data_IF_127335895811
#
_entry.id   IF_127335895811
#
_cell.length_a   1.000
_cell.length_b   1.000
_cell.length_c   1.000
_cell.angle_alpha   90.00
_cell.angle_beta   90.00
_cell.angle_gamma   90.00
#
_symmetry.space_group_name_H-M   'P 1'
#
loop_
_entity.id
_entity.type
_entity.pdbx_description
1 polymer ?
#
# COMPACT_ATOMS: atom_id res chain seq x y z
N UNK A 1 6.61 16.56 21.66
CA UNK A 1 7.39 15.88 20.24
C UNK A 1 6.42 17.44 19.40
N UNK A 2 6.88 17.25 18.40
CA UNK A 2 6.45 18.70 17.11
C UNK A 2 4.92 17.88 16.60
N UNK A 3 3.90 18.89 16.61
CA UNK A 3 2.94 18.81 15.49
C UNK A 3 2.84 18.94 14.89
N UNK A 4 2.93 18.46 13.73
CA UNK A 4 2.94 18.76 12.25
C UNK A 4 1.61 18.27 11.41
N UNK A 5 1.04 19.34 10.69
CA UNK A 5 -0.80 19.62 9.71
C UNK A 5 -0.31 18.16 8.64
N UNK A 6 -1.36 17.12 8.74
CA UNK A 6 -1.22 16.39 7.70
C UNK A 6 -0.86 16.41 6.15
N UNK A 7 -1.09 18.02 6.00
CA UNK A 7 -0.87 18.41 4.46
C UNK A 7 0.42 18.81 4.49
N UNK A 8 1.10 19.16 5.50
CA UNK A 8 2.74 19.31 5.68
C UNK A 8 3.33 18.26 5.71
N UNK A 9 2.92 17.07 6.17
CA UNK A 9 3.26 16.17 6.48
C UNK A 9 3.93 14.98 4.86
N UNK A 10 2.38 15.41 4.39
CA UNK A 10 1.90 14.63 2.97
C UNK A 10 2.74 15.29 2.14
N UNK A 11 2.82 16.38 2.12
CA UNK A 11 4.02 17.34 1.12
C UNK A 11 5.59 16.70 1.09
N UNK A 12 6.15 16.92 2.59
CA UNK A 12 7.56 16.50 2.37
C UNK A 12 7.38 14.94 2.16
N UNK A 13 6.52 14.05 3.03
CA UNK A 13 7.10 12.92 2.37
C UNK A 13 6.76 12.27 1.09
N UNK A 14 5.60 12.60 0.57
CA UNK A 14 5.79 12.94 -1.37
C UNK A 14 6.89 13.39 -2.02
N UNK A 15 7.91 14.85 -1.23
CA UNK A 15 8.85 14.92 -2.29
C UNK A 15 9.73 14.38 -1.69
N UNK A 16 9.97 13.54 -0.64
CA UNK A 16 10.89 12.70 -0.35
C UNK A 16 10.93 11.08 -1.02
N UNK A 17 9.77 10.58 -1.24
CA UNK A 17 9.53 9.50 -2.05
C UNK A 17 9.63 9.64 -3.59
N UNK A 18 9.74 10.58 -4.13
CA UNK A 18 10.07 10.73 -5.39
C UNK A 18 11.68 11.05 -5.47
N UNK A 19 12.76 11.74 -4.71
CA UNK A 19 13.31 11.81 -4.38
C UNK A 19 13.84 10.61 -4.31
N UNK A 20 13.52 9.23 -3.79
CA UNK A 20 13.99 8.01 -3.95
C UNK A 20 13.92 7.11 -4.74
N UNK A 21 13.21 7.58 -6.00
CA UNK A 21 12.75 7.38 -7.33
C UNK A 21 11.79 6.63 -7.80
N UNK A 22 10.59 7.04 -6.48
CA UNK A 22 9.35 6.33 -6.68
C UNK A 22 8.45 7.39 -8.08
N UNK A 23 7.74 7.04 -8.56
CA UNK A 23 6.35 7.73 -9.40
C UNK A 23 5.73 8.68 -8.48
N UNK A 24 5.35 9.84 -8.88
CA UNK A 24 4.47 10.99 -8.49
C UNK A 24 3.20 10.04 -7.54
N UNK A 25 2.69 8.99 -8.77
CA UNK A 25 1.29 8.43 -8.39
C UNK A 25 1.52 7.01 -7.03
N UNK A 26 2.96 6.38 -7.06
CA UNK A 26 3.10 5.96 -6.46
C UNK A 26 3.33 6.55 -5.03
N UNK A 27 3.87 7.76 -4.79
CA UNK A 27 4.71 8.70 -3.75
C UNK A 27 3.46 8.65 -3.41
N UNK A 28 2.70 9.21 -3.49
CA UNK A 28 1.05 10.20 -3.48
C UNK A 28 0.44 8.74 -2.46
N UNK A 29 0.41 8.00 -3.41
CA UNK A 29 -0.51 6.29 -2.94
C UNK A 29 0.49 6.01 -1.60
N UNK A 30 1.25 5.88 -1.45
CA UNK A 30 2.42 5.10 -0.14
C UNK A 30 2.09 6.27 1.22
N UNK A 31 2.43 7.42 1.07
CA UNK A 31 2.42 8.43 1.64
C UNK A 31 1.08 8.65 2.48
N UNK A 32 -0.22 8.90 1.63
CA UNK A 32 -1.32 9.16 1.82
C UNK A 32 -1.58 7.78 3.12
N UNK A 33 -1.49 6.25 3.17
CA UNK A 33 -0.94 5.74 3.51
C UNK A 33 -0.76 5.64 5.24
N UNK A 34 0.89 5.95 4.59
CA UNK A 34 1.39 6.43 6.13
C UNK A 34 0.85 7.95 6.85
N UNK A 35 0.27 9.15 6.52
CA UNK A 35 0.00 9.89 6.79
C UNK A 35 -1.50 9.60 7.75
N UNK A 36 -2.14 8.40 6.64
CA UNK A 36 -3.82 8.21 7.49
C UNK A 36 -3.16 7.40 8.69
N UNK A 37 -2.62 6.30 8.74
CA UNK A 37 -1.60 5.84 9.55
C UNK A 37 -1.71 6.34 11.28
N UNK A 38 -0.76 7.51 10.89
CA UNK A 38 -0.63 8.51 11.68
C UNK A 38 -2.22 8.98 12.35
N UNK A 39 -2.87 9.54 11.62
CA UNK A 39 -4.42 10.22 12.09
C UNK A 39 -5.38 9.04 12.85
N UNK A 40 -5.02 7.47 12.63
CA UNK A 40 -5.41 6.96 12.73
C UNK A 40 -5.01 6.33 14.26
N UNK A 41 -4.04 7.24 14.76
CA UNK A 41 -2.98 7.01 15.98
C UNK A 41 -2.83 5.27 15.69
N UNK A 42 -1.99 5.16 14.61
CA UNK A 42 -1.04 3.80 14.25
C UNK A 42 0.57 4.73 14.02
N UNK A 43 1.14 5.17 14.88
CA UNK A 43 2.00 6.14 14.76
C UNK A 43 3.36 4.82 13.97
N UNK A 44 3.13 3.47 14.83
CA UNK A 44 4.52 2.57 14.48
C UNK A 44 4.08 2.36 12.64
N UNK A 45 3.27 2.50 11.77
CA UNK A 45 3.27 1.96 10.57
C UNK A 45 2.58 3.57 9.94
N UNK A 46 2.96 4.67 10.32
CA UNK A 46 3.28 6.03 9.58
C UNK A 46 3.99 6.63 9.21
N UNK A 47 4.49 7.72 9.22
CA UNK A 47 6.02 8.47 8.73
C UNK A 47 6.76 8.25 9.29
N UNK A 48 7.09 7.36 10.85
CA UNK A 48 8.39 7.34 10.81
C UNK A 48 8.86 5.90 9.81
N UNK A 49 7.94 5.30 9.39
CA UNK A 49 8.22 4.39 8.02
C UNK A 49 9.14 4.89 6.60
N UNK A 50 8.87 6.37 6.49
CA UNK A 50 9.84 7.03 5.41
C UNK A 50 11.11 6.32 5.14
N UNK A 51 11.70 6.98 6.54
CA UNK A 51 13.18 6.82 6.10
C UNK A 51 14.00 5.39 5.93
N UNK A 52 13.25 4.43 6.83
CA UNK A 52 13.07 2.86 6.51
C UNK A 52 12.65 2.45 5.02
N UNK A 53 12.06 3.34 4.34
CA UNK A 53 11.53 2.72 2.65
C UNK A 53 12.62 3.43 1.87
N UNK A 54 13.25 4.62 2.41
CA UNK A 54 14.30 5.10 1.68
C UNK A 54 15.36 4.35 1.52
N UNK A 55 15.83 4.24 2.75
CA UNK A 55 16.82 3.16 2.86
C UNK A 55 17.13 1.95 2.24
N UNK A 56 15.37 1.08 2.12
CA UNK A 56 15.29 0.04 1.83
C UNK A 56 15.21 -0.12 0.14
N UNK A 57 15.39 1.14 -0.15
CA UNK A 57 15.10 1.35 -2.22
C UNK A 57 16.72 1.81 -2.47
N UNK A 58 17.24 2.88 -2.09
CA UNK A 58 18.19 3.58 -1.98
C UNK A 58 19.48 2.76 -1.69
N UNK A 59 20.09 2.02 -0.13
CA UNK A 59 21.20 1.48 0.23
C UNK A 59 20.71 -0.06 0.34
N UNK A 60 19.54 -0.79 0.24
CA UNK A 60 19.50 -2.41 0.12
C UNK A 60 18.93 -2.94 -1.03
N UNK A 61 18.37 -2.24 -1.51
CA UNK A 61 17.48 -2.66 -3.30
C UNK A 61 16.75 -3.61 -2.76
N UNK A 62 16.52 -3.74 -1.89
CA UNK A 62 15.28 -4.70 -1.23
C UNK A 62 14.05 -4.28 -1.79
N UNK A 63 13.61 -2.86 -1.74
CA UNK A 63 12.46 -2.37 -2.67
C UNK A 63 12.23 -1.85 -3.89
N UNK A 64 11.64 -2.08 -4.30
CA UNK A 64 11.70 -1.36 -5.72
C UNK A 64 10.67 -0.14 -5.99
N UNK A 65 11.57 0.98 -6.28
CA UNK A 65 11.13 2.63 -5.92
C UNK A 65 10.04 2.19 -7.78
N UNK A 66 9.99 1.59 -8.28
CA UNK A 66 9.19 1.26 -9.56
C UNK A 66 9.30 0.04 -9.81
N UNK A 67 8.30 -0.91 -10.07
CA UNK A 67 7.72 -2.02 -10.43
C UNK A 67 6.17 -2.42 -11.29
N UNK A 68 6.29 -2.95 -11.74
CA UNK A 68 4.88 -3.53 -12.99
C UNK A 68 4.39 -4.47 -11.88
N UNK A 69 3.40 -4.00 -11.61
CA UNK A 69 2.07 -5.46 -10.66
C UNK A 69 1.77 -5.42 -11.79
N UNK A 70 1.31 -6.76 -11.40
CA UNK A 70 0.66 -7.75 -12.90
C UNK A 70 -0.17 -8.94 -12.04
N UNK A 71 -0.95 -9.08 -12.67
CA UNK A 71 -1.85 -10.20 -12.63
C UNK A 71 -1.57 -11.40 -13.11
N UNK A 72 -1.18 -12.40 -12.30
CA UNK A 72 -0.31 -13.33 -12.53
C UNK A 72 -1.37 -14.56 -13.12
N UNK A 73 -2.68 -14.58 -12.50
CA UNK A 73 -3.47 -15.90 -12.56
C UNK A 73 -5.56 -15.03 -12.39
N UNK A 74 -5.93 -15.17 -13.18
CA UNK A 74 -7.46 -14.48 -12.75
C UNK A 74 -8.73 -15.54 -12.78
N UNK A 75 -9.54 -15.24 -12.36
CA UNK A 75 -10.85 -15.66 -12.65
C UNK A 75 -11.74 -15.02 -12.32
N UNK A 76 -13.85 -15.39 -12.30
CA UNK A 76 -14.68 -14.57 -12.06
C UNK A 76 -14.19 -14.11 -10.27
N UNK A 77 -14.09 -14.93 -9.63
CA UNK A 77 -13.93 -14.44 -8.07
C UNK A 77 -12.70 -14.76 -7.42
N UNK A 78 -11.84 -15.02 -8.09
CA UNK A 78 -10.19 -14.66 -7.59
C UNK A 78 -8.88 -14.61 -8.44
N UNK A 79 -7.74 -13.76 -7.66
CA UNK A 79 -7.16 -13.44 -8.57
C UNK A 79 -5.64 -13.65 -7.94
N UNK A 80 -4.45 -13.56 -8.39
CA UNK A 80 -3.25 -13.75 -7.95
C UNK A 80 -2.32 -12.48 -8.40
N UNK A 81 -2.03 -11.71 -7.84
CA UNK A 81 -1.55 -10.17 -7.92
C UNK A 81 0.05 -10.35 -7.65
N UNK A 82 1.35 -10.09 -8.43
CA UNK A 82 2.92 -9.95 -8.61
C UNK A 82 3.10 -8.61 -7.72
N UNK A 83 3.31 -7.89 -7.32
CA UNK A 83 3.80 -6.79 -6.92
C UNK A 83 5.20 -5.98 -7.57
N UNK A 84 5.40 -7.63 -7.85
CA UNK A 84 7.19 -6.65 -8.70
C UNK A 84 8.27 -6.86 -7.73
N UNK A 85 7.88 -6.34 -6.31
CA UNK A 85 9.14 -5.72 -5.69
C UNK A 85 8.98 -4.54 -5.23
N UNK A 86 7.72 -3.83 -5.49
CA UNK A 86 7.13 -2.22 -5.14
C UNK A 86 6.95 -2.05 -3.91
N UNK A 87 6.45 -0.99 -3.48
CA UNK A 87 6.24 -0.46 -2.52
C UNK A 87 5.02 -1.42 -1.99
N UNK A 88 4.55 -1.94 -0.62
CA UNK A 88 3.90 -2.42 -0.27
C UNK A 88 1.70 -1.90 -0.47
N UNK A 89 1.87 -0.87 -0.26
CA UNK A 89 1.26 0.28 -0.18
C UNK A 89 0.37 0.50 -1.69
N UNK A 90 1.12 0.78 -2.64
CA UNK A 90 1.16 0.01 -4.56
C UNK A 90 0.47 -1.19 -4.49
N UNK A 91 0.75 -2.52 -3.93
CA UNK A 91 0.04 -3.62 -4.25
C UNK A 91 -0.83 -4.03 -3.82
N UNK A 92 -1.03 -3.18 -2.46
CA UNK A 92 -1.89 -3.66 -1.64
C UNK A 92 -3.46 -3.18 -2.03
N UNK A 93 -3.54 -1.42 -2.58
CA UNK A 93 -4.02 -1.15 -2.95
C UNK A 93 -4.81 -1.32 -4.68
N UNK A 94 -4.28 -1.90 -5.20
CA UNK A 94 -4.55 -2.61 -6.52
C UNK A 94 -4.91 -3.86 -5.94
N UNK A 95 -4.71 -4.50 -5.46
CA UNK A 95 -5.11 -6.05 -4.63
C UNK A 95 -6.76 -5.76 -3.97
N UNK A 96 -6.27 -4.70 -3.70
CA UNK A 96 -7.67 -4.55 -2.87
C UNK A 96 -9.01 -3.92 -3.92
N UNK A 97 -8.81 -3.20 -5.04
CA UNK A 97 -9.37 -2.93 -5.64
C UNK A 97 -9.72 -3.37 -6.91
N UNK A 98 -8.96 -4.50 -6.99
CA UNK A 98 -9.37 -5.98 -8.06
C UNK A 98 -10.45 -6.80 -7.37
N UNK A 99 -10.13 -6.82 -5.86
CA UNK A 99 -11.35 -7.62 -4.91
C UNK A 99 -12.70 -7.02 -4.83
N UNK A 100 -12.38 -5.71 -4.54
CA UNK A 100 -13.61 -4.77 -4.86
C UNK A 100 -14.63 -4.47 -6.06
N UNK A 101 -13.77 -5.04 -7.18
CA UNK A 101 -14.24 -4.89 -8.62
C UNK A 101 -15.11 -6.00 -9.01
N UNK A 102 -14.59 -7.18 -8.53
CA UNK A 102 -14.48 -8.43 -8.96
C UNK A 102 -16.33 -9.19 -7.61
N UNK A 103 -16.22 -8.34 -6.35
CA UNK A 103 -17.19 -8.77 -5.24
C UNK A 103 -18.37 -7.81 -5.76
N UNK A 104 -18.31 -6.93 -6.16
CA UNK A 104 -19.50 -5.99 -7.64
C UNK A 104 -19.82 -7.38 -8.23
N UNK A 105 -19.48 -7.86 -8.97
CA UNK A 105 -19.73 -8.33 -10.34
C UNK A 105 -20.15 -9.50 -10.24
N UNK A 106 -19.80 -10.38 -8.92
CA UNK A 106 -20.09 -11.78 -8.87
C UNK A 106 -19.98 -12.03 -7.29
N UNK A 107 -20.26 -11.13 -6.73
CA UNK A 107 -20.82 -11.05 -4.77
C UNK A 107 -19.57 -11.39 -4.03
N UNK A 108 -18.24 -12.37 -4.36
CA UNK A 108 -17.33 -11.99 -3.78
C UNK A 108 -15.96 -12.27 -4.94
N UNK A 109 -14.88 -12.00 -3.64
CA UNK A 109 -14.04 -12.43 -4.37
C UNK A 109 -12.52 -11.96 -3.35
N UNK A 110 -11.67 -13.04 -3.85
CA UNK A 110 -10.24 -12.95 -3.13
C UNK A 110 -8.99 -12.96 -3.91
N UNK A 111 -8.14 -12.05 -3.36
CA UNK A 111 -7.30 -11.85 -4.53
C UNK A 111 -6.06 -11.97 -3.56
N UNK A 112 -4.84 -12.54 -3.52
CA UNK A 112 -3.51 -12.58 -3.38
C UNK A 112 -2.59 -12.15 -3.53
N UNK A 113 -1.53 -11.24 -2.99
CA UNK A 113 -0.48 -10.74 -3.69
C UNK A 113 0.78 -11.40 -2.82
N UNK A 114 1.37 -11.11 -3.78
CA UNK A 114 3.19 -11.46 -3.43
C UNK A 114 3.87 -10.97 -4.16
N UNK A 115 5.25 -11.42 -3.45
CA UNK A 115 6.72 -10.53 -4.02
C UNK A 115 6.43 -8.80 -3.63
N UNK A 116 5.58 -8.39 -2.73
CA UNK A 116 5.37 -7.51 -2.38
C UNK A 116 6.31 -6.98 -0.96
N UNK A 117 6.65 -5.40 -0.48
CA UNK A 117 7.37 -5.20 0.54
C UNK A 117 6.13 -5.09 2.01
N UNK A 118 6.61 -4.38 3.00
CA UNK A 118 5.82 -3.68 3.63
C UNK A 118 4.52 -3.07 3.82
N UNK A 119 3.76 -3.59 3.77
CA UNK A 119 1.76 -2.87 3.62
C UNK A 119 1.34 -1.82 4.61
N UNK A 120 2.48 -1.61 5.72
CA UNK A 120 1.68 -0.26 6.58
C UNK A 120 0.66 -0.99 6.99
N UNK A 121 0.00 -0.14 7.35
CA UNK A 121 -1.29 -0.46 8.05
C UNK A 121 -2.58 -1.54 7.31
N UNK A 122 -2.40 -2.95 7.81
CA UNK A 122 -3.50 -3.71 6.99
C UNK A 122 -4.57 -2.66 7.29
N UNK A 123 -5.47 -2.16 8.29
CA UNK A 123 -6.70 -1.77 8.51
C UNK A 123 -6.98 -1.04 7.23
N UNK A 124 -6.02 -0.22 6.43
CA UNK A 124 -6.44 0.52 5.25
C UNK A 124 -7.29 -0.26 4.17
N UNK A 125 -6.87 -1.49 4.10
CA UNK A 125 -7.15 -1.76 3.19
C UNK A 125 -8.84 -2.26 2.77
N UNK A 126 -9.49 -2.69 4.10
CA UNK A 126 -10.84 -3.37 4.78
C UNK A 126 -11.57 -2.01 4.06
N UNK A 127 -10.79 -0.80 5.23
CA UNK A 127 -11.71 0.50 4.88
C UNK A 127 -12.05 0.83 3.74
N UNK A 128 -11.02 0.76 2.79
CA UNK A 128 -11.50 0.98 1.01
C UNK A 128 -13.06 0.41 0.83
N UNK A 129 -12.89 -1.02 1.12
CA UNK A 129 -13.97 -1.61 0.92
C UNK A 129 -15.57 -1.07 1.54
N UNK A 130 -15.27 -1.23 2.99
CA UNK A 130 -16.33 -0.63 3.71
C UNK A 130 -16.96 0.80 3.07
N UNK A 131 -16.04 2.06 2.96
CA UNK A 131 -16.33 3.03 1.96
C UNK A 131 -17.75 3.08 0.62
N UNK A 132 -17.25 2.17 0.27
CA UNK A 132 -18.14 0.86 -0.99
C UNK A 132 -18.73 0.23 -1.09
N UNK A 133 -19.41 0.79 -0.02
CA UNK A 133 -20.89 -0.77 0.80
C UNK A 133 -20.13 -1.98 0.85
N UNK A 134 -18.73 -2.47 1.03
CA UNK A 134 -18.52 -4.04 0.55
C UNK A 134 -18.00 -4.05 1.93
N UNK A 135 -18.33 -5.49 2.50
CA UNK A 135 -17.05 -6.13 3.84
C UNK A 135 -15.84 -6.35 3.16
N UNK A 136 -14.96 -6.08 3.56
CA UNK A 136 -13.67 -5.95 3.49
C UNK A 136 -12.62 -6.99 4.44
N UNK A 137 -11.54 -7.92 4.21
CA UNK A 137 -10.93 -8.66 4.98
C UNK A 137 -9.42 -8.61 4.35
N UNK A 138 -8.53 -8.53 5.00
CA UNK A 138 -7.00 -8.17 5.10
C UNK A 138 -6.22 -8.82 5.99
N UNK A 139 -5.13 -9.96 5.02
CA UNK A 139 -4.32 -10.49 6.48
C UNK A 139 -3.18 -10.13 5.26
N UNK A 140 -1.75 -10.27 6.51
CA UNK A 140 -1.01 -10.14 5.74
C UNK A 140 0.29 -10.90 6.27
N UNK A 141 1.51 -11.77 5.80
CA UNK A 141 2.30 -12.13 6.86
C UNK A 141 3.47 -11.00 7.20
N UNK A 142 4.35 -11.12 8.14
CA UNK A 142 5.28 -10.70 7.90
C UNK A 142 6.42 -11.44 8.56
N UNK A 143 7.61 -11.06 7.83
CA UNK A 143 9.03 -11.65 7.71
C UNK A 143 9.43 -11.46 9.63
N UNK A 144 10.71 -12.49 9.49
CA UNK A 144 11.53 -11.96 10.95
C UNK A 144 12.78 -11.04 10.28
#
# INVERSE_FOLDING_TARGET
MPVISPEKLHRIGCEVMEAAGCTADDARSVVDHLVDSNLFGHDSHGAIRIPEYVKAIKDEGRFKARADVRILRESPCTAVVDNGGALGQVGGTVAMQLAMKKAREHGTATVSLRRTSHVGRVGAYPLMAAREGLIGLAFVNAGR
#
